data_IF_952814578114
#
_entry.id   IF_952814578114
#
_cell.length_a   1.000
_cell.length_b   1.000
_cell.length_c   1.000
_cell.angle_alpha   90.00
_cell.angle_beta   90.00
_cell.angle_gamma   90.00
#
_symmetry.space_group_name_H-M   'P 1'
#
loop_
_entity.id
_entity.type
_entity.pdbx_description
1 polymer ?
#
# COMPACT_ATOMS: atom_id res chain seq x y z
N UNK A 1 -2.39 -14.59 0.21
CA UNK A 1 -3.43 -14.19 0.42
C UNK A 1 -4.09 -14.93 -0.33
N UNK A 2 -4.31 -15.05 -1.74
CA UNK A 2 -4.61 -15.93 -2.83
C UNK A 2 -4.33 -17.17 -2.69
N UNK A 3 -2.97 -17.75 -2.79
CA UNK A 3 -2.42 -18.52 -2.67
C UNK A 3 -3.07 -19.71 -1.37
N UNK A 4 -3.31 -19.09 -0.25
CA UNK A 4 -3.94 -19.67 0.91
C UNK A 4 -5.45 -19.91 1.27
N UNK A 5 -6.13 -19.36 0.41
CA UNK A 5 -7.64 -19.72 0.43
C UNK A 5 -8.22 -19.41 -0.80
N UNK A 6 -8.63 -21.08 -0.89
CA UNK A 6 -9.18 -21.41 -2.05
C UNK A 6 -10.34 -20.67 -2.59
N UNK A 7 -10.96 -20.68 -2.07
CA UNK A 7 -12.63 -19.50 -2.18
C UNK A 7 -12.21 -18.07 -3.04
N UNK A 8 -10.91 -17.46 -2.46
CA UNK A 8 -10.45 -16.66 -3.03
C UNK A 8 -9.43 -16.63 -4.22
N UNK A 9 -8.75 -18.01 -4.57
CA UNK A 9 -8.34 -18.25 -5.97
C UNK A 9 -9.42 -18.91 -6.70
N UNK A 10 -10.39 -19.08 -5.91
CA UNK A 10 -11.87 -19.87 -7.53
C UNK A 10 -12.46 -18.65 -7.77
N UNK A 11 -12.44 -17.34 -7.45
CA UNK A 11 -12.84 -16.16 -7.60
C UNK A 11 -11.88 -15.32 -8.77
N UNK A 12 -10.90 -15.51 -8.75
CA UNK A 12 -9.84 -15.22 -9.59
C UNK A 12 -10.29 -15.52 -10.97
N UNK A 13 -10.23 -14.02 -11.58
CA UNK A 13 -10.62 -14.14 -13.02
C UNK A 13 -9.45 -14.47 -13.80
N UNK A 14 -8.24 -13.71 -13.98
CA UNK A 14 -7.01 -14.10 -14.37
C UNK A 14 -6.04 -14.87 -13.28
N UNK A 15 -5.63 -16.27 -13.93
CA UNK A 15 -4.49 -16.70 -13.04
C UNK A 15 -3.23 -15.91 -13.07
N UNK A 16 -1.90 -15.82 -12.17
CA UNK A 16 -1.33 -15.58 -11.88
C UNK A 16 -0.24 -15.50 -13.03
N UNK A 17 0.20 -14.48 -13.80
CA UNK A 17 1.11 -14.69 -14.50
C UNK A 17 2.03 -15.62 -14.14
N UNK A 18 2.80 -16.86 -15.16
CA UNK A 18 3.95 -17.57 -14.12
C UNK A 18 4.88 -16.53 -13.71
N UNK A 19 5.59 -17.38 -12.90
CA UNK A 19 7.22 -16.37 -12.04
C UNK A 19 7.80 -16.06 -12.93
N UNK A 20 7.92 -16.82 -13.92
CA UNK A 20 8.69 -16.06 -15.09
C UNK A 20 8.84 -15.34 -15.77
N UNK A 21 7.34 -15.35 -16.22
CA UNK A 21 7.22 -13.89 -17.14
C UNK A 21 6.98 -13.16 -16.22
N UNK A 22 7.06 -13.14 -14.75
CA UNK A 22 6.54 -11.60 -14.27
C UNK A 22 8.14 -11.01 -13.63
N UNK A 23 8.95 -12.36 -13.41
CA UNK A 23 10.33 -12.31 -13.54
C UNK A 23 10.89 -11.39 -14.84
N UNK A 24 10.60 -11.84 -16.14
CA UNK A 24 11.47 -11.11 -17.18
C UNK A 24 10.79 -9.87 -17.62
N UNK A 25 9.31 -9.76 -17.50
CA UNK A 25 8.43 -8.16 -17.19
C UNK A 25 9.47 -7.09 -16.66
N UNK A 26 9.20 -7.52 -15.29
CA UNK A 26 10.45 -6.71 -14.26
C UNK A 26 11.21 -6.45 -15.02
N UNK A 27 12.46 -7.42 -15.14
CA UNK A 27 13.83 -7.27 -16.52
C UNK A 27 13.73 -6.28 -17.11
N UNK A 28 13.05 -6.49 -18.45
CA UNK A 28 12.55 -5.55 -19.23
C UNK A 28 12.39 -4.22 -18.76
N UNK A 29 11.36 -3.83 -17.98
CA UNK A 29 11.29 -2.37 -16.80
C UNK A 29 12.53 -1.94 -16.71
N UNK A 30 13.53 -2.64 -15.86
CA UNK A 30 14.40 -2.50 -15.43
C UNK A 30 15.34 -1.92 -16.20
N UNK A 31 15.76 -2.87 -17.29
CA UNK A 31 16.61 -2.59 -18.49
C UNK A 31 16.37 -0.99 -19.12
N UNK A 32 14.63 -0.81 -19.42
CA UNK A 32 14.91 0.14 -19.84
C UNK A 32 15.01 1.36 -19.09
N UNK A 33 14.63 1.40 -17.54
CA UNK A 33 14.61 2.09 -16.84
C UNK A 33 16.31 3.13 -16.66
N UNK A 34 17.31 1.70 -16.88
CA UNK A 34 18.72 1.78 -16.88
C UNK A 34 18.92 2.90 -18.04
N UNK A 35 18.63 2.43 -19.33
CA UNK A 35 18.66 3.15 -20.41
C UNK A 35 18.07 4.27 -20.90
N UNK A 36 16.97 4.42 -20.20
CA UNK A 36 16.22 6.05 -20.69
C UNK A 36 16.03 7.04 -19.90
N UNK A 37 16.54 6.59 -18.26
CA UNK A 37 16.19 7.11 -17.33
C UNK A 37 14.83 6.96 -16.80
N UNK A 38 14.12 6.20 -17.33
CA UNK A 38 12.53 6.07 -16.12
C UNK A 38 11.94 5.02 -18.01
N UNK A 39 10.95 4.20 -16.96
CA UNK A 39 9.56 3.52 -17.78
C UNK A 39 8.07 3.95 -17.26
N UNK A 40 7.21 3.85 -18.50
CA UNK A 40 6.12 4.61 -18.42
C UNK A 40 5.30 3.90 -18.84
N UNK A 41 4.01 3.64 -17.70
CA UNK A 41 2.85 2.89 -18.21
C UNK A 41 1.89 3.47 -18.67
N UNK A 42 0.46 3.18 -19.01
CA UNK A 42 -0.83 3.79 -19.11
C UNK A 42 -1.85 2.69 -18.54
N UNK A 43 -2.64 2.78 -17.26
CA UNK A 43 -3.49 2.15 -16.43
C UNK A 43 -4.62 2.04 -16.58
N UNK A 44 -5.34 1.48 -16.96
CA UNK A 44 -7.21 1.84 -16.99
C UNK A 44 -7.07 0.60 -15.79
N UNK A 45 -8.39 1.11 -14.39
CA UNK A 45 -8.46 0.48 -13.70
C UNK A 45 -10.20 0.56 -13.16
N UNK A 46 -10.62 -0.49 -13.27
CA UNK A 46 -12.17 -0.55 -12.56
C UNK A 46 -12.56 -1.44 -11.45
N UNK A 47 -12.55 -0.70 -10.46
CA UNK A 47 -13.02 -1.00 -8.83
C UNK A 47 -13.90 -0.68 -8.70
N UNK A 48 -14.54 -1.37 -7.36
CA UNK A 48 -16.12 -0.98 -6.56
C UNK A 48 -15.76 -1.97 -5.09
N UNK A 49 -16.18 -1.16 -4.53
CA UNK A 49 -16.54 -1.49 -3.21
C UNK A 49 -18.21 -2.24 -2.86
N UNK A 50 -18.65 -2.38 -1.51
CA UNK A 50 -19.87 -2.76 -1.59
C UNK A 50 -20.08 -4.34 -0.23
N UNK A 51 -20.98 -4.03 0.44
CA UNK A 51 -21.54 -5.28 0.97
C UNK A 51 -21.82 -6.28 0.32
N UNK A 52 -21.34 -7.72 0.75
CA UNK A 52 -21.82 -9.13 0.94
C UNK A 52 -23.44 -9.38 1.05
N UNK A 53 -24.18 -9.75 0.28
CA UNK A 53 -25.49 -9.81 0.57
C UNK A 53 -26.19 -10.59 1.35
N UNK A 54 -25.26 -11.75 2.14
CA UNK A 54 -25.59 -11.54 3.50
C UNK A 54 -25.60 -10.65 4.73
N UNK A 55 -24.09 -9.67 4.30
CA UNK A 55 -23.83 -8.55 5.53
C UNK A 55 -24.59 -7.69 5.24
N UNK A 56 -25.32 -7.24 3.88
CA UNK A 56 -26.39 -6.18 3.73
C UNK A 56 -27.58 -6.83 4.18
N UNK A 57 -28.14 -8.39 3.84
CA UNK A 57 -29.67 -8.47 4.76
C UNK A 57 -29.61 -8.72 6.30
N UNK A 58 -28.24 -8.44 7.05
CA UNK A 58 -28.29 -8.61 8.16
C UNK A 58 -28.16 -7.04 8.77
N UNK A 59 -27.50 -6.23 8.39
CA UNK A 59 -27.80 -4.74 8.66
C UNK A 59 -29.23 -4.51 8.30
N UNK A 60 -29.44 -4.78 7.14
CA UNK A 60 -31.22 -4.11 7.11
C UNK A 60 -31.90 -4.74 7.78
N UNK A 61 -31.93 -6.49 8.56
CA UNK A 61 -32.76 -6.84 9.16
C UNK A 61 -32.75 -5.97 10.63
N UNK A 62 -31.63 -5.17 11.33
CA UNK A 62 -30.84 -4.83 12.06
C UNK A 62 -31.73 -3.23 12.46
N UNK A 63 -31.33 -2.41 10.97
CA UNK A 63 -32.11 -1.14 10.60
C UNK A 63 -33.68 -1.51 10.96
N UNK A 64 -33.88 -2.39 10.03
CA UNK A 64 -35.64 -2.93 10.35
C UNK A 64 -36.44 -2.88 12.01
N UNK A 65 -35.29 -3.36 12.38
CA UNK A 65 -35.61 -3.87 13.92
C UNK A 65 -35.66 -2.38 14.84
N UNK A 66 -34.60 -1.40 14.56
CA UNK A 66 -34.56 -0.55 15.36
C UNK A 66 -35.69 0.68 14.12
N UNK A 67 -36.63 0.60 13.68
CA UNK A 67 -37.58 1.07 13.04
C UNK A 67 -37.49 2.25 12.14
N UNK A 68 -36.31 1.78 10.85
CA UNK A 68 -35.44 2.31 10.14
C UNK A 68 -35.61 1.37 8.51
N UNK A 69 -35.88 1.79 7.72
CA UNK A 69 -36.32 1.22 6.58
C UNK A 69 -35.22 0.82 5.37
N UNK A 70 -34.37 1.48 5.80
CA UNK A 70 -32.90 1.62 4.93
C UNK A 70 -31.31 1.62 5.75
N UNK A 71 -30.59 0.92 5.19
CA UNK A 71 -29.13 0.94 5.68
C UNK A 71 -28.24 2.06 5.20
N UNK A 72 -27.99 2.87 6.07
CA UNK A 72 -27.17 3.85 5.73
C UNK A 72 -25.31 3.59 5.72
N UNK A 73 -25.24 4.38 4.44
CA UNK A 73 -23.63 3.51 4.21
C UNK A 73 -22.73 4.67 3.53
N UNK A 74 -21.65 4.66 3.92
CA UNK A 74 -20.38 5.30 3.17
C UNK A 74 -19.53 4.97 2.75
N UNK A 75 -19.53 5.12 1.05
CA UNK A 75 -18.25 4.07 0.69
C UNK A 75 -17.25 4.52 0.22
N UNK A 76 -16.08 4.63 0.02
CA UNK A 76 -14.60 5.07 -0.41
C UNK A 76 -14.17 4.28 -1.27
N UNK A 77 -13.69 4.49 -2.44
CA UNK A 77 -12.09 4.11 -3.02
C UNK A 77 -11.28 4.92 -3.28
N UNK A 78 -10.08 4.69 -3.35
CA UNK A 78 -9.14 5.61 -3.23
C UNK A 78 -8.79 5.56 -4.92
N UNK A 79 -8.26 7.23 -5.31
CA UNK A 79 -7.81 7.17 -6.63
C UNK A 79 -7.18 7.31 -7.01
N UNK A 80 -5.85 7.28 -8.17
CA UNK A 80 -5.11 8.21 -7.89
C UNK A 80 -4.82 9.63 -7.77
N UNK A 81 -3.40 10.42 -7.37
CA UNK A 81 -3.52 11.35 -7.12
C UNK A 81 -2.15 12.22 -7.73
N UNK A 82 -2.02 13.09 -8.37
CA UNK A 82 -1.06 13.89 -9.15
C UNK A 82 0.29 14.13 -8.31
N UNK A 83 1.42 13.58 -9.09
CA UNK A 83 2.54 12.87 -8.39
C UNK A 83 3.61 12.83 -9.05
N UNK A 84 4.78 12.99 -9.13
CA UNK A 84 6.04 12.43 -10.21
C UNK A 84 5.50 11.23 -10.08
N UNK A 85 5.32 10.49 -9.82
CA UNK A 85 4.72 8.92 -10.25
C UNK A 85 4.00 9.13 -11.32
N UNK A 86 2.74 9.88 -10.76
CA UNK A 86 1.27 9.57 -11.54
C UNK A 86 1.30 10.88 -12.08
N UNK A 87 0.56 10.86 -13.18
CA UNK A 87 -0.16 11.83 -13.89
C UNK A 87 -1.02 11.77 -15.19
N UNK A 88 -1.79 12.67 -15.85
CA UNK A 88 -3.10 12.37 -17.07
C UNK A 88 -3.82 11.84 -16.16
N UNK A 89 -4.10 11.94 -14.95
CA UNK A 89 -5.35 11.25 -14.31
C UNK A 89 -6.78 11.65 -14.74
N UNK A 90 -7.54 10.78 -15.53
CA UNK A 90 -8.77 10.84 -16.08
C UNK A 90 -9.80 10.23 -15.47
N UNK A 91 -10.97 10.43 -14.75
CA UNK A 91 -11.90 9.58 -13.96
C UNK A 91 -12.64 9.55 -15.09
N UNK A 92 -12.89 8.18 -15.90
CA UNK A 92 -14.13 7.84 -17.05
C UNK A 92 -15.49 7.52 -16.73
N UNK A 93 -15.64 6.73 -15.58
CA UNK A 93 -16.99 6.67 -14.97
C UNK A 93 -17.14 5.69 -13.97
N UNK A 94 -18.39 6.46 -13.20
CA UNK A 94 -18.69 6.12 -12.21
C UNK A 94 -20.27 5.23 -12.52
N UNK A 95 -20.25 4.17 -11.31
CA UNK A 95 -21.35 3.02 -11.07
C UNK A 95 -22.77 4.25 -11.04
N UNK A 96 -22.42 5.19 -10.56
CA UNK A 96 -23.62 6.46 -9.82
C UNK A 96 -22.60 7.08 -9.19
N UNK A 97 -23.11 8.42 -9.29
CA UNK A 97 -22.46 9.61 -9.05
C UNK A 97 -22.48 9.87 -7.45
N UNK A 98 -20.55 10.34 -7.45
CA UNK A 98 -20.21 10.50 -6.38
C UNK A 98 -20.98 11.28 -5.72
N UNK A 99 -21.32 11.62 -4.27
CA UNK A 99 -21.14 12.99 -3.28
C UNK A 99 -20.06 13.58 -3.54
N UNK A 100 -18.85 13.10 -3.67
CA UNK A 100 -17.62 14.02 -3.42
C UNK A 100 -16.30 12.96 -3.65
N UNK A 101 -15.60 14.10 -4.47
CA UNK A 101 -14.63 13.68 -5.36
C UNK A 101 -13.58 14.64 -4.91
N UNK A 102 -12.18 14.06 -3.80
CA UNK A 102 -11.20 14.64 -3.20
C UNK A 102 -10.31 15.27 -4.59
N UNK A 103 -9.84 17.09 -3.95
CA UNK A 103 -9.13 16.92 -5.16
C UNK A 103 -7.94 16.81 -5.52
N UNK A 104 -7.32 17.21 -7.17
CA UNK A 104 -6.58 16.16 -7.66
C UNK A 104 -4.69 15.91 -6.92
N UNK A 105 -4.76 16.89 -6.01
CA UNK A 105 -3.59 16.67 -5.07
C UNK A 105 -3.36 16.54 -4.36
N UNK A 106 -4.87 15.80 -3.98
CA UNK A 106 -5.10 15.38 -2.25
C UNK A 106 -3.83 14.40 -2.10
N UNK A 107 -3.50 14.01 -0.73
CA UNK A 107 -2.69 12.99 -0.03
C UNK A 107 -2.90 11.92 -0.28
N UNK A 108 -4.85 11.89 -0.28
CA UNK A 108 -5.00 10.25 0.21
C UNK A 108 -6.44 10.37 -0.87
N UNK A 109 -6.18 10.84 -2.13
CA UNK A 109 -7.29 11.23 -2.91
C UNK A 109 -8.61 10.14 -3.12
N UNK A 110 -9.44 10.49 -2.76
CA UNK A 110 -10.73 9.77 -2.69
C UNK A 110 -11.81 10.34 -3.32
N UNK A 111 -12.70 9.01 -3.94
CA UNK A 111 -14.18 9.18 -4.14
C UNK A 111 -14.63 8.60 -2.82
N UNK A 112 -16.30 9.28 -2.59
CA UNK A 112 -16.86 9.37 -1.39
C UNK A 112 -18.37 8.90 -2.08
N UNK A 113 -19.17 7.74 -1.53
CA UNK A 113 -20.34 8.03 -1.93
C UNK A 113 -21.01 8.07 -0.70
N UNK A 114 -22.45 8.49 -0.67
CA UNK A 114 -22.97 8.77 0.71
C UNK A 114 -24.54 8.34 0.23
N UNK A 115 -25.59 7.20 0.83
CA UNK A 115 -27.09 6.52 0.37
C UNK A 115 -27.60 5.99 1.50
N UNK A 116 -28.32 6.18 1.54
CA UNK A 116 -29.67 5.40 2.18
C UNK A 116 -30.28 3.96 1.39
N UNK A 117 -29.79 2.58 1.62
CA UNK A 117 -29.84 1.57 1.00
C UNK A 117 -30.99 0.76 1.42
N UNK A 118 -32.36 0.43 0.63
CA UNK A 118 -33.18 -0.40 0.23
C UNK A 118 -32.56 -1.76 0.06
N UNK A 119 -32.00 -1.91 -1.05
CA UNK A 119 -31.35 -3.11 -1.60
C UNK A 119 -29.67 -2.78 -1.83
N UNK A 120 -29.35 -3.76 -1.26
CA UNK A 120 -27.37 -4.23 -2.05
C UNK A 120 -27.65 -3.97 -3.29
N UNK A 121 -26.03 -2.78 -3.36
CA UNK A 121 -25.63 -1.99 -4.54
C UNK A 121 -23.82 -2.11 -4.01
N UNK A 122 -23.38 -1.95 -5.32
CA UNK A 122 -21.85 -1.89 -5.27
C UNK A 122 -21.61 -0.26 -5.63
N UNK A 123 -20.57 0.63 -5.63
CA UNK A 123 -20.25 1.79 -5.68
C UNK A 123 -18.34 1.61 -6.25
N UNK A 124 -18.63 1.99 -7.63
CA UNK A 124 -17.40 1.64 -8.42
C UNK A 124 -16.63 2.55 -9.19
N UNK A 125 -16.16 3.17 -9.51
CA UNK A 125 -15.18 4.10 -10.63
C UNK A 125 -14.12 3.29 -11.26
N UNK A 126 -14.50 3.76 -12.83
CA UNK A 126 -13.10 3.29 -13.69
C UNK A 126 -12.75 4.71 -13.94
N UNK A 127 -11.11 4.44 -14.07
CA UNK A 127 -10.24 5.86 -14.10
C UNK A 127 -9.03 5.27 -14.98
N UNK A 128 -7.96 6.37 -15.30
CA UNK A 128 -6.78 6.01 -16.31
C UNK A 128 -6.17 6.38 -16.04
N UNK A 129 -5.28 6.01 -15.63
CA UNK A 129 -3.49 7.17 -15.38
C UNK A 129 -2.64 6.45 -16.34
N UNK A 130 -1.72 7.57 -16.05
CA UNK A 130 0.07 7.32 -16.44
C UNK A 130 0.69 6.78 -15.24
N UNK A 131 1.53 6.25 -14.94
CA UNK A 131 2.49 5.97 -14.07
C UNK A 131 3.69 5.85 -14.90
N UNK A 132 4.59 6.15 -14.28
CA UNK A 132 6.48 6.77 -14.33
C UNK A 132 7.22 6.57 -13.16
N UNK A 133 8.18 5.64 -13.49
CA UNK A 133 8.96 4.80 -12.52
C UNK A 133 10.30 5.52 -13.04
N UNK A 134 11.01 6.66 -12.21
CA UNK A 134 12.12 7.15 -12.39
C UNK A 134 13.40 6.18 -12.45
N UNK A 135 14.62 5.93 -12.95
CA UNK A 135 15.66 5.50 -12.43
C UNK A 135 16.72 6.80 -11.42
N UNK A 136 17.03 6.40 -10.13
CA UNK A 136 17.76 6.47 -10.06
C UNK A 136 18.67 5.72 -8.72
N UNK A 137 20.28 5.83 -9.21
CA UNK A 137 20.80 5.28 -8.17
C UNK A 137 21.16 5.85 -6.90
N UNK A 138 20.67 4.62 -6.34
CA UNK A 138 21.04 5.36 -4.55
C UNK A 138 21.89 5.54 -4.24
N UNK A 139 23.41 5.63 -5.03
CA UNK A 139 24.61 5.65 -4.79
C UNK A 139 24.69 7.35 -4.75
N UNK A 140 23.72 7.80 -5.94
CA UNK A 140 23.91 9.03 -6.05
C UNK A 140 22.98 10.46 -5.21
N UNK A 141 22.62 9.76 -4.48
CA UNK A 141 21.67 10.23 -3.68
C UNK A 141 22.66 11.18 -2.79
N UNK A 142 22.31 12.69 -2.87
CA UNK A 142 22.78 13.64 -1.54
C UNK A 142 21.70 13.62 -0.80
N UNK A 143 21.43 13.60 0.31
CA UNK A 143 21.05 14.02 1.77
C UNK A 143 20.57 15.34 1.51
N UNK A 144 19.35 15.67 1.74
CA UNK A 144 18.44 17.06 1.68
C UNK A 144 19.42 18.13 2.63
N UNK A 145 19.76 19.29 2.75
CA UNK A 145 20.29 19.92 3.71
C UNK A 145 19.90 20.15 5.28
N UNK A 146 18.24 20.28 4.68
CA UNK A 146 17.17 19.99 6.08
C UNK A 146 16.78 18.58 6.04
N UNK A 147 17.00 18.22 7.32
CA UNK A 147 16.32 16.59 7.53
C UNK A 147 15.22 16.93 8.04
N UNK A 148 14.17 15.83 7.94
CA UNK A 148 12.88 15.71 8.83
C UNK A 148 12.81 15.65 10.14
N UNK A 149 12.21 16.32 11.38
CA UNK A 149 12.22 16.50 12.44
C UNK A 149 10.87 15.14 12.89
N UNK A 150 9.89 15.00 12.18
CA UNK A 150 9.11 14.25 12.59
C UNK A 150 9.00 12.59 13.07
N UNK A 151 8.86 11.78 13.66
CA UNK A 151 8.61 10.30 13.37
C UNK A 151 10.30 9.92 13.39
N UNK A 152 11.24 10.46 14.40
CA UNK A 152 12.52 10.04 14.83
C UNK A 152 12.44 9.97 16.02
N UNK A 153 11.13 9.54 16.68
CA UNK A 153 11.20 9.00 18.30
C UNK A 153 10.52 7.93 18.15
N UNK A 154 11.23 7.09 19.50
CA UNK A 154 10.19 5.93 20.28
C UNK A 154 8.76 6.35 20.33
N UNK A 155 8.40 5.23 19.50
CA UNK A 155 6.35 5.15 19.68
C UNK A 155 5.97 3.89 20.11
N UNK A 156 6.56 4.25 21.69
CA UNK A 156 6.07 2.83 22.73
C UNK A 156 4.74 2.57 22.67
N UNK A 157 4.21 1.48 22.48
CA UNK A 157 5.08 -0.34 22.92
C UNK A 157 5.40 -0.65 21.38
N UNK A 158 5.11 0.01 20.11
CA UNK A 158 5.11 -0.93 19.46
C UNK A 158 6.87 -0.33 18.67
N UNK A 159 7.34 0.72 18.37
CA UNK A 159 8.11 1.43 18.27
C UNK A 159 9.02 1.37 19.08
N UNK A 160 10.24 0.74 18.95
CA UNK A 160 11.09 0.92 20.42
C UNK A 160 12.49 0.51 19.81
N UNK A 161 13.45 1.19 20.11
CA UNK A 161 15.25 1.50 20.09
C UNK A 161 15.27 0.34 20.78
N UNK A 162 15.51 -1.08 21.23
CA UNK A 162 16.24 -1.88 21.96
C UNK A 162 17.54 -1.66 21.76
N UNK A 163 18.23 -2.60 23.10
CA UNK A 163 19.44 -2.73 22.66
C UNK A 163 20.09 -3.35 21.25
N UNK A 164 18.87 -4.53 21.19
CA UNK A 164 19.66 -5.16 19.88
C UNK A 164 19.41 -4.45 18.60
N UNK A 165 18.05 -3.42 18.38
CA UNK A 165 18.37 -2.99 17.39
C UNK A 165 19.46 -1.74 16.88
N UNK A 166 19.95 -1.08 18.18
CA UNK A 166 20.86 -0.17 18.25
C UNK A 166 22.23 -1.06 17.97
N UNK A 167 22.46 -2.15 18.64
CA UNK A 167 23.55 -3.11 18.31
C UNK A 167 23.62 -3.19 16.79
N UNK A 168 22.39 -3.74 16.21
CA UNK A 168 22.08 -4.46 15.11
C UNK A 168 22.57 -2.95 13.86
N UNK A 169 22.16 -1.49 13.89
CA UNK A 169 22.10 -0.64 13.44
C UNK A 169 23.47 -0.24 13.21
N UNK A 170 24.35 -0.40 14.55
CA UNK A 170 25.87 0.15 14.52
C UNK A 170 26.36 -1.09 13.57
N UNK A 171 26.17 -2.12 14.30
CA UNK A 171 27.28 -2.83 13.31
C UNK A 171 26.95 -3.02 11.46
N UNK A 172 25.58 -3.15 10.74
CA UNK A 172 25.45 -2.84 9.67
C UNK A 172 26.00 -1.11 9.31
N UNK A 173 26.17 -0.14 10.10
CA UNK A 173 26.75 1.08 9.34
C UNK A 173 28.26 1.27 9.96
N UNK A 174 28.50 0.41 10.72
CA UNK A 174 30.65 0.37 10.96
C UNK A 174 31.20 1.09 9.85
N UNK A 175 31.70 1.90 10.17
CA UNK A 175 32.66 2.27 9.33
C UNK A 175 32.56 3.53 8.01
N UNK A 176 31.31 3.34 8.30
CA UNK A 176 30.38 3.84 7.32
C UNK A 176 29.95 5.31 7.78
N UNK A 177 30.16 6.53 6.52
CA UNK A 177 30.04 8.13 7.20
C UNK A 177 29.01 8.74 6.45
N UNK A 178 28.88 8.04 4.96
CA UNK A 178 27.79 8.45 4.07
C UNK A 178 26.47 7.92 4.81
N UNK A 179 25.48 9.32 4.62
CA UNK A 179 24.10 8.86 5.26
C UNK A 179 23.34 8.08 3.67
N UNK A 180 23.67 8.26 2.89
CA UNK A 180 23.00 6.77 1.82
C UNK A 180 23.34 5.75 1.77
N UNK A 181 25.03 5.44 2.12
CA UNK A 181 25.52 4.13 1.75
C UNK A 181 24.89 3.80 3.37
N UNK A 182 24.44 4.34 4.68
CA UNK A 182 23.92 3.65 5.77
C UNK A 182 22.36 3.10 5.35
N UNK A 183 21.94 4.02 4.76
CA UNK A 183 20.42 3.78 4.63
C UNK A 183 20.76 2.25 3.35
N UNK A 184 21.21 2.55 2.61
CA UNK A 184 21.39 1.43 1.65
C UNK A 184 22.06 0.16 2.30
N UNK A 185 22.50 -0.38 3.61
CA UNK A 185 23.36 -1.31 3.79
C UNK A 185 21.58 -1.39 4.85
N UNK A 186 20.64 -0.56 5.53
CA UNK A 186 19.75 -1.30 6.49
C UNK A 186 18.84 -1.97 5.35
N UNK A 187 18.42 -1.12 4.60
CA UNK A 187 17.53 -1.26 3.02
C UNK A 187 17.85 -2.78 2.53
N UNK A 188 19.05 -2.97 2.26
CA UNK A 188 19.84 -4.29 2.33
C UNK A 188 19.39 -5.14 3.07
N UNK A 189 19.46 -5.17 4.15
CA UNK A 189 19.83 -6.01 5.40
C UNK A 189 18.08 -6.54 5.38
N UNK A 190 16.81 -5.75 5.78
CA UNK A 190 15.53 -5.56 5.46
C UNK A 190 14.85 -6.69 4.26
N UNK A 191 15.48 -6.00 3.22
CA UNK A 191 15.30 -7.02 2.18
C UNK A 191 15.72 -8.42 1.99
N UNK A 192 16.54 -8.30 2.02
CA UNK A 192 17.35 -9.75 2.02
C UNK A 192 17.13 -10.53 3.00
N UNK A 193 16.77 -10.22 4.35
CA UNK A 193 16.73 -11.24 5.29
C UNK A 193 15.65 -11.22 5.73
N UNK A 194 14.75 -10.27 5.79
CA UNK A 194 13.51 -10.49 6.03
C UNK A 194 12.72 -11.13 5.05
N UNK A 195 11.40 -11.76 5.70
CA UNK A 195 10.67 -12.74 4.62
C UNK A 195 9.00 -11.96 4.95
N UNK A 196 8.19 -11.95 3.58
CA UNK A 196 7.24 -11.08 3.80
C UNK A 196 6.35 -12.70 4.76
N UNK A 197 5.54 -12.14 5.64
CA UNK A 197 4.70 -12.87 6.29
C UNK A 197 3.49 -12.11 7.05
N UNK A 198 2.39 -12.82 6.85
CA UNK A 198 1.65 -12.17 7.53
C UNK A 198 1.32 -11.93 9.00
N UNK A 199 0.62 -10.73 9.54
CA UNK A 199 0.99 -10.08 10.97
C UNK A 199 0.04 -9.98 11.42
N UNK A 200 -0.42 -10.45 12.56
CA UNK A 200 -1.59 -9.92 13.52
C UNK A 200 -1.63 -8.55 13.83
N UNK A 201 -2.93 -8.25 14.01
CA UNK A 201 -3.37 -6.46 13.98
C UNK A 201 -2.12 -5.87 15.16
N UNK A 202 -1.68 -4.98 14.56
CA UNK A 202 -0.70 -4.57 15.48
C UNK A 202 -0.79 -3.65 16.61
N UNK A 203 -2.00 -3.72 17.01
CA UNK A 203 -2.46 -2.75 18.55
C UNK A 203 -2.06 -3.94 19.59
N UNK A 204 -2.25 -5.21 19.09
CA UNK A 204 -1.24 -6.45 19.91
C UNK A 204 -0.39 -6.44 20.01
N UNK A 205 0.73 -6.13 19.09
CA UNK A 205 2.26 -6.48 19.31
C UNK A 205 2.84 -5.03 19.89
N UNK A 206 4.28 -5.26 20.21
CA UNK A 206 4.97 -4.69 20.77
C UNK A 206 6.58 -5.00 20.13
N UNK A 207 7.35 -3.87 20.44
CA UNK A 207 8.15 -3.81 19.78
C UNK A 207 8.47 -3.61 18.02
N UNK A 208 7.60 -3.64 17.71
CA UNK A 208 7.74 -4.51 15.84
C UNK A 208 8.64 -4.64 15.75
N UNK A 209 9.28 -3.19 15.41
CA UNK A 209 11.05 -3.45 14.61
C UNK A 209 11.34 -4.19 15.23
N UNK A 210 12.34 -4.64 16.66
CA UNK A 210 12.95 -5.57 17.25
C UNK A 210 12.44 -7.14 16.91
N UNK A 211 11.30 -7.04 17.28
CA UNK A 211 10.69 -8.68 16.47
C UNK A 211 10.94 -9.39 15.09
N UNK A 212 11.11 -7.99 14.21
CA UNK A 212 10.88 -8.48 12.96
C UNK A 212 12.44 -8.91 12.72
N UNK A 213 13.50 -7.55 13.04
CA UNK A 213 14.86 -7.77 12.84
C UNK A 213 15.61 -9.38 13.26
N UNK A 214 14.82 -9.94 14.42
CA UNK A 214 15.42 -11.06 15.11
C UNK A 214 14.42 -12.18 14.49
N UNK A 215 13.01 -12.00 14.18
CA UNK A 215 12.22 -13.05 13.74
C UNK A 215 12.62 -13.45 11.92
N UNK A 216 13.20 -12.54 11.51
CA UNK A 216 13.07 -11.78 10.36
C UNK A 216 12.04 -12.68 9.22
N UNK A 217 10.97 -11.67 9.92
CA UNK A 217 9.23 -12.02 9.09
C UNK A 217 8.62 -10.55 9.78
N UNK A 218 8.14 -10.18 8.88
CA UNK A 218 7.24 -9.03 8.92
C UNK A 218 6.15 -8.88 7.83
N UNK A 219 5.30 -8.02 7.19
CA UNK A 219 4.29 -7.45 6.18
C UNK A 219 5.10 -6.09 5.62
N UNK A 220 4.73 -5.91 5.31
CA UNK A 220 4.80 -4.39 4.18
C UNK A 220 4.83 -3.35 4.95
N UNK A 221 4.05 -3.28 6.27
CA UNK A 221 4.12 -2.17 7.26
C UNK A 221 5.21 -2.18 8.13
N UNK A 222 5.26 -3.66 8.97
CA UNK A 222 6.42 -4.00 9.98
C UNK A 222 7.81 -3.55 9.26
N UNK A 223 8.11 -3.92 8.40
CA UNK A 223 9.09 -4.23 7.01
C UNK A 223 9.52 -2.89 6.82
N UNK A 224 8.75 -1.62 6.81
CA UNK A 224 8.99 -0.17 6.83
C UNK A 224 9.28 0.74 8.05
N UNK A 225 9.06 -0.03 9.14
CA UNK A 225 9.14 0.13 10.54
C UNK A 225 10.60 0.15 11.54
N UNK A 226 10.89 -0.97 10.57
CA UNK A 226 12.39 -1.93 10.80
C UNK A 226 13.38 -1.25 10.13
#
# INVERSE_FOLDING_TARGET
LIATHADLAARQLDPPAPAALARERRRRIHDQMEREGQASARITLKTSVGMSDEAFAAALAKAKAEGRESVHVRAWLPIPAECLAQSEIELQSFTEQPGRIADANAPQRTVCWEADLTENRRFGVQYRYKTTAVYADPLDFVPAPEQPTFDTEEQAPHIVFTPYLRALAAQLTEGITDPAEKAKRIYDYVTLNVRYHYQPAYFVQECLPDRCARDRRGDCGIMALT
#
